data_IF_785326073269
#
_entry.id   IF_785326073269
#
_cell.length_a   1.000
_cell.length_b   1.000
_cell.length_c   1.000
_cell.angle_alpha   90.00
_cell.angle_beta   90.00
_cell.angle_gamma   90.00
#
_symmetry.space_group_name_H-M   'P 1'
#
loop_
_entity.id
_entity.type
_entity.pdbx_description
1 polymer ?
#
# COMPACT_ATOMS: atom_id res chain seq x y z
N UNK A 1 -5.82 -18.69 20.50
CA UNK A 1 -6.60 -18.03 19.33
C UNK A 1 -6.79 -16.55 19.99
N UNK A 2 -6.11 -15.40 19.61
CA UNK A 2 -6.09 -14.24 19.72
C UNK A 2 -7.66 -13.76 19.69
N UNK A 3 -8.11 -13.13 20.66
CA UNK A 3 -9.45 -12.80 20.62
C UNK A 3 -9.59 -11.56 19.65
N UNK A 4 -10.75 -11.75 19.13
CA UNK A 4 -10.74 -10.73 17.99
C UNK A 4 -10.77 -9.37 18.41
N UNK A 5 -11.81 -9.15 19.66
CA UNK A 5 -12.20 -7.69 20.27
C UNK A 5 -10.87 -7.37 21.06
N UNK A 6 -9.42 -8.06 21.77
CA UNK A 6 -8.54 -7.54 21.96
C UNK A 6 -7.61 -7.45 20.49
N UNK A 7 -7.63 -8.14 19.31
CA UNK A 7 -6.24 -7.65 18.19
C UNK A 7 -6.85 -6.61 17.39
N UNK A 8 -8.31 -6.19 17.44
CA UNK A 8 -8.99 -4.93 16.64
C UNK A 8 -8.58 -3.60 18.04
N UNK A 9 -8.53 -3.90 19.12
CA UNK A 9 -8.52 -2.84 20.13
C UNK A 9 -6.49 -2.59 19.95
N UNK A 10 -6.12 -3.39 19.71
CA UNK A 10 -4.13 -3.34 19.57
C UNK A 10 -4.30 -2.53 18.27
N UNK A 11 -4.52 -3.22 16.95
CA UNK A 11 -4.64 -2.79 15.93
C UNK A 11 -4.67 -1.16 15.54
N UNK A 12 -5.78 -1.03 16.27
CA UNK A 12 -6.55 0.54 16.70
C UNK A 12 -5.79 1.70 16.91
N UNK A 13 -5.22 1.16 18.21
CA UNK A 13 -4.45 2.18 18.90
C UNK A 13 -3.35 2.42 18.51
N UNK A 14 -2.03 2.03 17.31
CA UNK A 14 -1.28 2.38 16.61
C UNK A 14 -1.87 3.21 15.05
N UNK A 15 -2.82 2.79 14.78
CA UNK A 15 -3.65 3.44 13.43
C UNK A 15 -3.00 5.17 13.55
N UNK A 16 -2.46 5.68 12.02
CA UNK A 16 -2.03 7.16 12.62
C UNK A 16 -0.39 6.81 12.93
N UNK A 17 0.01 5.96 13.25
CA UNK A 17 1.34 6.62 13.97
C UNK A 17 2.28 5.72 12.77
N UNK A 18 3.58 5.90 12.76
CA UNK A 18 4.30 5.69 11.87
C UNK A 18 4.85 4.36 11.84
N UNK A 19 4.33 3.83 10.53
CA UNK A 19 4.00 2.30 10.29
C UNK A 19 5.62 1.49 9.49
N UNK A 20 5.78 0.22 9.12
CA UNK A 20 6.86 -0.12 8.65
C UNK A 20 6.36 -0.59 6.87
N UNK A 21 5.96 0.30 6.62
CA UNK A 21 5.41 0.71 4.92
C UNK A 21 6.80 1.32 4.55
N UNK A 22 7.46 1.30 3.00
CA UNK A 22 8.33 2.23 2.32
C UNK A 22 7.75 3.70 2.77
N UNK A 23 6.18 3.87 2.89
CA UNK A 23 5.99 4.98 2.75
C UNK A 23 5.71 5.79 4.40
N UNK A 24 5.87 5.26 5.38
CA UNK A 24 6.02 4.81 6.54
C UNK A 24 5.01 5.08 7.51
N UNK A 25 3.65 5.79 6.80
CA UNK A 25 2.59 6.35 7.26
C UNK A 25 1.43 5.91 6.49
N UNK A 26 0.16 6.14 7.00
CA UNK A 26 -0.86 5.73 6.59
C UNK A 26 -1.39 6.71 5.43
N UNK A 27 -1.75 6.52 4.28
CA UNK A 27 -2.53 7.16 2.71
C UNK A 27 -3.46 7.92 3.31
N UNK A 28 -3.13 9.37 3.83
CA UNK A 28 -4.55 10.25 4.52
C UNK A 28 -5.67 10.20 3.48
N UNK A 29 -5.61 9.84 1.84
CA UNK A 29 -6.40 9.98 1.37
C UNK A 29 -7.72 8.69 1.48
N UNK A 30 -7.12 7.73 2.34
CA UNK A 30 -7.99 6.36 2.50
C UNK A 30 -8.01 6.42 3.84
N UNK A 31 -7.61 7.12 4.74
CA UNK A 31 -8.23 7.67 6.19
C UNK A 31 -9.86 7.52 5.99
N UNK A 32 -10.48 8.14 5.45
CA UNK A 32 -11.78 8.48 5.68
C UNK A 32 -12.95 6.98 5.71
N UNK A 33 -12.49 6.25 4.58
CA UNK A 33 -12.69 4.89 4.24
C UNK A 33 -11.63 3.61 5.18
N UNK A 34 -11.11 3.88 6.06
CA UNK A 34 -10.44 3.34 6.85
C UNK A 34 -11.35 3.59 8.50
N UNK A 35 -11.65 4.45 8.47
CA UNK A 35 -12.20 4.98 9.69
C UNK A 35 -13.95 4.52 9.62
N UNK A 36 -14.56 4.31 8.44
CA UNK A 36 -15.60 3.83 8.40
C UNK A 36 -15.69 2.36 8.61
N UNK A 37 -14.72 1.42 8.09
CA UNK A 37 -14.18 -0.02 8.14
C UNK A 37 -14.51 -0.23 9.82
N UNK A 38 -13.38 -0.03 10.32
CA UNK A 38 -12.95 0.15 11.32
C UNK A 38 -14.31 0.71 12.50
N UNK A 39 -15.34 1.58 12.09
CA UNK A 39 -16.46 1.83 12.94
C UNK A 39 -17.34 0.27 13.21
N UNK A 40 -17.27 -0.13 12.23
CA UNK A 40 -18.05 -1.53 11.51
C UNK A 40 -17.32 -2.64 13.41
N UNK A 41 -18.81 -2.81 14.07
CA UNK A 41 -18.45 -4.11 15.21
C UNK A 41 -17.93 -4.67 14.77
N UNK A 42 -17.66 -5.61 13.83
CA UNK A 42 -17.22 -7.01 13.51
C UNK A 42 -16.20 -7.23 12.46
N UNK A 43 -15.48 -5.99 12.35
CA UNK A 43 -14.18 -5.77 11.31
C UNK A 43 -13.28 -4.61 11.77
N UNK A 44 -12.20 -4.74 11.49
CA UNK A 44 -11.50 -3.65 11.42
C UNK A 44 -10.13 -3.77 10.62
N UNK A 45 -9.10 -2.96 9.84
CA UNK A 45 -8.19 -2.88 9.13
C UNK A 45 -6.96 -3.12 9.54
N UNK A 46 -6.15 -3.73 9.01
CA UNK A 46 -4.58 -4.31 9.45
C UNK A 46 -3.22 -3.36 8.41
N UNK A 47 -3.95 -3.30 7.43
CA UNK A 47 -3.12 -2.82 6.22
C UNK A 47 -3.38 -2.08 4.91
N UNK A 48 -3.25 -0.87 4.55
CA UNK A 48 -3.83 -0.45 3.16
C UNK A 48 -2.95 0.34 2.65
N UNK A 49 -3.05 0.46 1.22
CA UNK A 49 -2.66 1.51 0.45
C UNK A 49 -3.82 2.03 -0.13
N UNK A 50 -3.64 3.20 -0.58
CA UNK A 50 -4.82 4.00 -1.07
C UNK A 50 -4.46 3.91 -3.36
N UNK A 51 -3.39 3.27 -3.11
CA UNK A 51 -3.00 3.12 -4.52
C UNK A 51 -1.84 3.61 -4.91
N UNK A 52 -1.24 3.70 -6.02
CA UNK A 52 0.30 4.09 -6.39
C UNK A 52 0.23 4.37 -7.69
N UNK A 53 1.34 5.06 -8.45
CA UNK A 53 1.92 4.79 -9.36
C UNK A 53 3.33 5.13 -8.86
N UNK A 54 4.47 3.94 -9.74
CA UNK A 54 5.30 3.43 -9.51
C UNK A 54 6.27 2.83 -11.05
N UNK A 55 7.40 3.48 -11.15
CA UNK A 55 8.44 3.61 -12.22
C UNK A 55 9.42 1.72 -11.26
N UNK A 56 9.21 1.18 -11.88
CA UNK A 56 9.66 0.12 -11.80
C UNK A 56 11.36 -0.18 -12.98
N UNK A 57 12.90 -0.50 -12.46
CA UNK A 57 13.62 -0.99 -13.43
C UNK A 57 13.53 -1.98 -13.12
N UNK A 58 13.80 -2.57 -14.35
CA UNK A 58 14.01 -4.23 -14.34
C UNK A 58 15.69 -4.86 -15.33
N UNK A 59 16.13 -5.99 -14.22
CA UNK A 59 17.54 -5.95 -15.08
C UNK A 59 17.11 -6.99 -16.00
N UNK A 60 18.24 -7.61 -16.62
CA UNK A 60 17.91 -8.19 -17.79
C UNK A 60 17.51 -9.61 -17.98
N UNK A 61 17.47 -10.23 -16.55
CA UNK A 61 16.77 -11.33 -15.64
C UNK A 61 15.38 -11.49 -15.38
N UNK A 62 14.70 -10.24 -15.13
CA UNK A 62 13.82 -9.77 -15.17
C UNK A 62 12.68 -9.99 -14.10
N UNK A 63 13.91 -10.43 -12.89
CA UNK A 63 13.29 -11.31 -11.78
C UNK A 63 12.84 -9.71 -10.81
N UNK A 64 11.52 -9.97 -10.10
CA UNK A 64 10.88 -9.75 -9.20
C UNK A 64 11.90 -8.78 -8.19
N UNK A 65 12.52 -9.84 -7.30
CA UNK A 65 13.57 -9.47 -6.51
C UNK A 65 14.83 -8.46 -6.68
N UNK A 66 14.98 -8.53 -8.28
CA UNK A 66 16.17 -7.93 -8.87
C UNK A 66 15.18 -6.06 -9.17
N UNK A 67 14.31 -5.89 -8.82
CA UNK A 67 13.48 -4.62 -9.48
C UNK A 67 13.59 -3.79 -8.55
N UNK A 68 14.52 -2.56 -9.30
CA UNK A 68 15.00 -1.09 -8.60
C UNK A 68 13.49 -0.13 -8.81
N UNK A 69 13.09 0.43 -7.03
CA UNK A 69 12.10 1.42 -7.81
C UNK A 69 12.72 2.20 -7.88
N UNK A 70 12.17 2.79 -8.74
CA UNK A 70 12.71 4.47 -9.43
C UNK A 70 12.09 5.44 -8.94
N UNK A 71 10.75 5.14 -9.16
CA UNK A 71 10.37 6.70 -8.74
C UNK A 71 8.43 5.88 -7.62
N UNK A 72 7.95 6.43 -6.61
CA UNK A 72 6.75 5.80 -6.19
C UNK A 72 5.91 7.22 -5.45
N UNK A 73 4.61 7.37 -5.89
CA UNK A 73 3.99 8.21 -5.24
C UNK A 73 2.43 7.85 -4.80
N UNK A 74 1.99 8.45 -4.19
CA UNK A 74 0.32 7.47 -3.71
C UNK A 74 -0.29 9.01 -3.94
N UNK A 75 0.07 9.41 -4.66
CA UNK A 75 -0.53 11.36 -5.15
C UNK A 75 -0.95 11.12 -6.47
N UNK A 76 -1.13 12.21 -7.10
CA UNK A 76 -1.08 12.21 -8.32
C UNK A 76 0.31 12.63 -9.31
N UNK A 77 0.84 12.46 -10.35
CA UNK A 77 2.70 12.33 -11.06
C UNK A 77 1.73 13.39 -12.17
N UNK A 78 2.99 14.19 -12.04
CA UNK A 78 3.30 15.04 -13.18
C UNK A 78 4.26 14.26 -13.86
N UNK A 79 4.49 14.47 -15.76
CA UNK A 79 5.24 13.83 -16.37
C UNK A 79 6.37 14.18 -16.20
N UNK A 80 6.87 15.60 -15.90
CA UNK A 80 8.15 15.95 -15.87
C UNK A 80 8.96 15.34 -14.78
N UNK A 81 7.96 15.06 -13.42
CA UNK A 81 8.61 14.03 -12.11
C UNK A 81 9.06 12.56 -12.65
N UNK A 82 8.09 11.91 -13.23
CA UNK A 82 8.61 10.50 -13.98
C UNK A 82 9.35 10.59 -15.03
N UNK A 83 9.76 12.26 -15.70
CA UNK A 83 10.97 12.18 -16.81
C UNK A 83 12.42 12.15 -15.58
N UNK A 84 12.18 12.93 -14.48
CA UNK A 84 13.33 13.12 -13.81
C UNK A 84 13.75 11.82 -13.32
N UNK A 85 12.81 10.95 -12.62
CA UNK A 85 13.01 9.42 -12.72
C UNK A 85 14.33 8.58 -13.64
N UNK A 86 14.22 9.28 -15.09
CA UNK A 86 14.62 8.34 -15.86
C UNK A 86 16.02 9.00 -16.34
N UNK A 87 16.87 10.06 -15.47
CA UNK A 87 17.78 10.31 -15.77
C UNK A 87 18.94 9.91 -15.35
N UNK A 88 19.46 9.41 -15.81
CA UNK A 88 21.10 8.60 -15.05
C UNK A 88 20.57 7.46 -14.59
N UNK A 89 19.98 6.63 -15.42
CA UNK A 89 19.63 5.40 -14.84
C UNK A 89 20.79 4.34 -14.95
N UNK A 90 20.81 3.52 -13.89
CA UNK A 90 22.04 2.32 -13.65
C UNK A 90 22.31 1.65 -15.15
N UNK A 91 23.31 1.28 -15.47
CA UNK A 91 23.45 0.86 -16.87
C UNK A 91 22.90 -0.72 -17.05
N UNK A 92 22.78 -1.70 -15.81
CA UNK A 92 22.15 -3.12 -15.62
C UNK A 92 20.81 -2.94 -16.03
N UNK A 93 20.01 -1.59 -15.69
CA UNK A 93 18.39 -1.58 -16.01
C UNK A 93 18.46 -1.29 -17.34
N UNK A 94 17.70 -2.57 -17.79
CA UNK A 94 17.19 -2.92 -19.29
C UNK A 94 16.00 -2.63 -19.84
N UNK A 95 15.29 -2.50 -18.84
CA UNK A 95 13.56 -2.09 -19.41
C UNK A 95 13.06 -1.14 -18.11
N UNK A 96 12.42 -0.51 -18.17
CA UNK A 96 11.43 0.60 -17.32
C UNK A 96 9.80 0.34 -17.24
N UNK A 97 9.43 -0.30 -16.11
CA UNK A 97 7.69 -0.68 -16.54
C UNK A 97 7.33 0.65 -15.44
N UNK A 98 6.18 1.65 -15.95
CA UNK A 98 5.28 2.03 -15.53
C UNK A 98 3.64 1.84 -15.19
N UNK A 99 3.90 1.55 -13.53
CA UNK A 99 2.42 0.76 -12.71
C UNK A 99 1.87 1.57 -12.39
N UNK A 100 0.39 1.75 -12.75
CA UNK A 100 -0.30 2.41 -11.83
C UNK A 100 -1.17 1.26 -11.50
N UNK A 101 -1.25 0.93 -9.89
CA UNK A 101 -1.67 0.11 -8.91
C UNK A 101 -3.03 0.77 -7.79
N UNK A 102 -3.86 -0.23 -7.85
CA UNK A 102 -5.44 0.31 -7.39
C UNK A 102 -4.81 0.67 -5.50
N UNK A 103 -6.11 0.80 -5.26
CA UNK A 103 -6.19 0.59 -3.93
C UNK A 103 -6.19 -0.56 -3.28
N UNK A 104 -5.91 -0.88 -2.15
CA UNK A 104 -6.00 -2.19 -1.65
C UNK A 104 -5.93 -2.24 0.26
N UNK A 105 -7.11 -2.86 0.55
CA UNK A 105 -7.08 -2.97 2.33
C UNK A 105 -6.38 -4.13 2.14
N UNK A 106 -6.46 -4.72 3.58
CA UNK A 106 -6.68 -6.19 4.33
C UNK A 106 -7.48 -5.47 5.66
N UNK A 107 -8.61 -6.25 5.74
CA UNK A 107 -9.80 -6.00 6.96
C UNK A 107 -10.02 -7.80 7.14
N UNK A 108 -9.86 -7.68 8.73
CA UNK A 108 -10.12 -8.72 9.79
C UNK A 108 -11.74 -8.97 9.75
N UNK A 109 -12.64 -9.96 9.49
CA UNK A 109 -13.82 -10.02 10.41
C UNK A 109 -14.04 -10.88 11.05
N UNK A 110 -14.97 -10.71 12.16
CA UNK A 110 -14.71 -11.36 13.43
C UNK A 110 -15.38 -12.84 13.00
N UNK A 111 -16.16 -13.25 11.72
CA UNK A 111 -16.60 -14.84 11.20
C UNK A 111 -16.77 -14.35 9.94
N UNK A 112 -16.93 -15.81 9.23
CA UNK A 112 -16.81 -16.09 8.34
C UNK A 112 -17.90 -15.38 7.32
N UNK A 113 -19.19 -15.56 7.77
CA UNK A 113 -20.82 -14.98 7.47
C UNK A 113 -20.33 -13.24 7.30
N UNK A 114 -19.66 -12.25 8.47
CA UNK A 114 -19.13 -11.61 8.18
C UNK A 114 -18.41 -10.60 7.20
N UNK A 115 -17.54 -11.90 7.17
CA UNK A 115 -16.10 -11.76 5.64
C UNK A 115 -17.17 -11.51 4.72
N UNK A 116 -18.30 -12.42 4.31
CA UNK A 116 -18.75 -12.30 2.94
C UNK A 116 -19.66 -10.92 2.88
N UNK A 117 -20.19 -10.37 3.55
CA UNK A 117 -20.79 -9.16 3.78
C UNK A 117 -20.38 -8.01 3.10
N UNK A 118 -19.04 -7.91 3.20
CA UNK A 118 -18.11 -6.84 3.18
C UNK A 118 -17.79 -6.97 1.95
#
# INVERSE_FOLDING_TARGET
MADFDIDKREVLSVLGTPDASRKGCVDEAIMPLLSAINSLAHHYTTSSCAGRFLLIGLTADRKKHNATWLYVSHDTVAGDDLLSALVDLDSSIKEVWFHCESPILHVCSRTLEDATWL
#
